data_IF_899966245738
#
_entry.id   IF_899966245738
#
_cell.length_a   1.000
_cell.length_b   1.000
_cell.length_c   1.000
_cell.angle_alpha   90.00
_cell.angle_beta   90.00
_cell.angle_gamma   90.00
#
_symmetry.space_group_name_H-M   'P 1'
#
loop_
_entity.id
_entity.type
_entity.pdbx_description
1 polymer ?
#
# COMPACT_ATOMS: atom_id res chain seq x y z
N UNK A 1 53.35 -48.99 -2.09
CA UNK A 1 53.62 -47.66 -2.27
C UNK A 1 52.14 -47.59 -3.13
N UNK A 2 50.61 -46.91 -2.47
CA UNK A 2 49.42 -47.29 -2.58
C UNK A 2 48.90 -46.20 -2.13
N UNK A 3 47.86 -45.91 -3.32
CA UNK A 3 46.90 -45.17 -2.86
C UNK A 3 46.69 -43.58 -3.19
N UNK A 4 46.43 -42.92 -4.01
CA UNK A 4 45.54 -42.35 -4.66
C UNK A 4 43.54 -42.48 -3.78
N UNK A 5 43.17 -41.53 -3.49
CA UNK A 5 41.67 -41.02 -3.31
C UNK A 5 41.70 -40.37 -2.09
N UNK A 6 40.71 -39.69 -2.17
CA UNK A 6 39.69 -38.66 -0.84
C UNK A 6 40.39 -37.50 -0.49
N UNK A 7 39.97 -36.84 -1.64
CA UNK A 7 39.38 -35.04 -1.16
C UNK A 7 38.23 -35.23 -1.01
N UNK A 8 37.45 -35.35 0.11
CA UNK A 8 35.80 -34.37 0.07
C UNK A 8 35.22 -35.21 1.51
N UNK A 9 35.92 -34.90 2.57
CA UNK A 9 35.02 -35.23 3.39
C UNK A 9 35.24 -33.73 4.74
N UNK A 10 34.07 -33.44 5.37
CA UNK A 10 34.03 -32.47 6.38
C UNK A 10 33.92 -31.22 5.85
N UNK A 11 32.54 -30.88 4.98
CA UNK A 11 32.11 -29.36 4.92
C UNK A 11 30.84 -29.87 5.57
N UNK A 12 30.14 -30.05 6.65
CA UNK A 12 28.82 -30.46 7.29
C UNK A 12 28.77 -30.04 8.93
N UNK A 13 28.93 -29.25 9.28
CA UNK A 13 29.51 -28.24 10.52
C UNK A 13 28.57 -27.11 10.24
N UNK A 14 27.80 -26.61 11.04
CA UNK A 14 26.85 -25.25 11.27
C UNK A 14 25.88 -25.54 10.93
N UNK A 15 24.98 -26.37 10.98
CA UNK A 15 23.47 -26.17 11.08
C UNK A 15 23.29 -25.91 12.74
N UNK A 16 23.44 -25.07 12.73
CA UNK A 16 22.63 -24.69 14.23
C UNK A 16 21.08 -24.43 14.03
N UNK A 17 20.75 -25.34 14.62
CA UNK A 17 19.25 -25.76 14.72
C UNK A 17 18.59 -24.96 14.99
N UNK A 18 17.77 -24.03 14.19
CA UNK A 18 16.95 -22.69 14.55
C UNK A 18 16.15 -23.71 15.86
N UNK A 19 15.72 -22.34 17.15
CA UNK A 19 14.84 -23.05 18.18
C UNK A 19 13.77 -23.64 17.15
N UNK A 20 13.16 -24.74 17.41
CA UNK A 20 11.52 -24.67 17.04
C UNK A 20 10.77 -23.90 18.34
N UNK A 21 10.46 -22.94 17.30
CA UNK A 21 9.42 -21.61 18.21
C UNK A 21 8.27 -22.56 18.26
N UNK A 22 8.20 -22.63 19.62
CA UNK A 22 7.14 -23.36 20.59
C UNK A 22 5.80 -22.84 20.17
N UNK A 23 4.84 -23.59 19.56
CA UNK A 23 3.17 -23.03 18.89
C UNK A 23 3.09 -23.09 20.31
N UNK A 24 3.10 -21.79 20.70
CA UNK A 24 1.78 -21.67 21.68
C UNK A 24 0.41 -21.51 21.31
N UNK A 25 -0.25 -22.43 21.82
CA UNK A 25 -1.64 -22.42 21.67
C UNK A 25 -2.90 -21.60 21.86
N UNK A 26 -3.77 -21.13 20.98
CA UNK A 26 -4.99 -20.12 21.26
C UNK A 26 -5.38 -20.60 22.43
N UNK A 27 -5.81 -19.76 23.80
CA UNK A 27 -6.40 -20.08 24.65
C UNK A 27 -7.50 -19.24 24.67
N UNK A 28 -8.67 -19.78 25.34
CA UNK A 28 -10.06 -19.59 24.87
C UNK A 28 -10.77 -19.17 26.33
N UNK A 29 -11.20 -17.88 26.31
CA UNK A 29 -11.94 -17.76 27.62
C UNK A 29 -13.72 -17.24 27.56
N UNK A 30 -14.58 -17.85 27.73
CA UNK A 30 -15.65 -17.67 27.75
C UNK A 30 -16.68 -16.80 29.21
N UNK A 31 -17.44 -15.59 28.70
CA UNK A 31 -17.86 -14.21 29.81
C UNK A 31 -18.99 -15.53 30.43
N UNK A 32 -19.09 -15.12 31.99
CA UNK A 32 -20.17 -15.83 32.46
C UNK A 32 -20.78 -14.61 33.24
N UNK A 33 -21.84 -14.03 32.81
CA UNK A 33 -22.71 -13.13 33.28
C UNK A 33 -22.85 -12.83 34.36
N UNK A 34 -23.31 -14.48 34.97
CA UNK A 34 -23.54 -14.74 36.88
C UNK A 34 -22.78 -14.08 37.50
N UNK A 35 -21.16 -14.41 37.17
CA UNK A 35 -20.19 -14.26 37.76
C UNK A 35 -19.81 -12.86 37.45
N UNK A 36 -19.61 -11.99 36.38
CA UNK A 36 -19.33 -11.24 35.81
C UNK A 36 -17.99 -11.23 35.61
N UNK A 37 -17.40 -12.37 35.14
CA UNK A 37 -16.23 -12.88 34.87
C UNK A 37 -15.77 -13.75 33.93
N UNK A 38 -14.92 -13.88 33.54
CA UNK A 38 -14.05 -14.82 32.42
C UNK A 38 -13.85 -16.30 32.92
N UNK A 39 -14.19 -17.47 32.41
CA UNK A 39 -13.69 -19.26 33.12
C UNK A 39 -12.77 -18.69 31.07
N UNK A 40 -11.83 -19.79 32.01
CA UNK A 40 -11.07 -20.61 30.87
C UNK A 40 -11.42 -21.91 30.17
N UNK A 41 -11.96 -21.96 29.01
CA UNK A 41 -12.57 -23.16 28.46
C UNK A 41 -11.82 -24.38 27.61
N UNK A 42 -11.89 -25.83 28.61
CA UNK A 42 -10.97 -26.54 27.95
C UNK A 42 -11.15 -27.09 26.79
N UNK A 43 -10.65 -26.78 25.71
CA UNK A 43 -10.93 -27.15 24.28
C UNK A 43 -10.21 -28.36 23.76
N UNK A 44 -10.75 -29.73 23.48
CA UNK A 44 -10.24 -30.60 22.39
C UNK A 44 -9.71 -30.09 21.44
N UNK A 45 -8.52 -30.48 21.20
CA UNK A 45 -7.75 -30.33 20.19
C UNK A 45 -7.88 -30.52 18.99
N UNK A 46 -8.74 -31.35 18.55
CA UNK A 46 -10.10 -31.83 17.31
C UNK A 46 -10.89 -30.73 17.04
N UNK A 47 -11.34 -29.85 18.04
CA UNK A 47 -12.35 -29.04 18.10
C UNK A 47 -11.61 -27.85 17.05
N UNK A 48 -12.62 -26.67 16.21
CA UNK A 48 -12.17 -26.05 15.27
C UNK A 48 -12.47 -24.62 16.23
N UNK A 49 -12.07 -24.11 16.40
CA UNK A 49 -12.26 -22.62 16.93
C UNK A 49 -13.46 -22.03 16.49
N UNK A 50 -14.33 -21.91 15.29
CA UNK A 50 -14.80 -21.12 14.75
C UNK A 50 -16.63 -22.45 14.84
N UNK A 51 -16.43 -23.31 15.48
CA UNK A 51 -17.30 -24.13 16.22
C UNK A 51 -17.23 -23.61 17.51
N UNK A 52 -16.90 -23.18 18.20
CA UNK A 52 -17.24 -22.19 19.33
C UNK A 52 -17.78 -20.80 19.52
N UNK A 53 -18.04 -20.37 18.09
CA UNK A 53 -19.03 -19.14 17.83
C UNK A 53 -20.49 -19.27 17.86
N UNK A 54 -20.80 -18.89 19.30
CA UNK A 54 -22.30 -19.24 19.51
C UNK A 54 -22.70 -17.85 19.33
N UNK A 55 -23.98 -17.02 19.35
CA UNK A 55 -24.64 -15.87 19.23
C UNK A 55 -24.75 -15.19 20.49
N UNK A 56 -24.95 -16.01 21.70
CA UNK A 56 -25.33 -15.93 23.01
C UNK A 56 -23.69 -16.04 23.67
N UNK A 57 -23.08 -15.93 22.95
CA UNK A 57 -21.30 -15.72 23.98
C UNK A 57 -20.70 -14.75 23.67
N UNK A 58 -20.13 -14.41 25.10
CA UNK A 58 -18.91 -13.28 24.15
C UNK A 58 -17.43 -14.18 24.57
N UNK A 59 -16.69 -14.53 24.24
CA UNK A 59 -15.50 -15.25 23.86
C UNK A 59 -14.12 -14.33 23.85
N UNK A 60 -13.38 -14.61 24.54
CA UNK A 60 -12.06 -14.33 24.73
C UNK A 60 -10.81 -15.28 23.90
N UNK A 61 -10.53 -14.97 23.15
CA UNK A 61 -9.19 -15.80 22.10
C UNK A 61 -7.98 -14.66 22.70
N UNK A 62 -6.66 -15.48 23.44
CA UNK A 62 -5.16 -15.55 23.04
C UNK A 62 -4.82 -15.81 22.51
N UNK A 63 -3.98 -14.95 21.27
CA UNK A 63 -3.75 -15.26 20.04
C UNK A 63 -1.93 -15.31 20.42
N UNK A 64 -1.44 -15.81 20.51
CA UNK A 64 0.12 -15.37 21.04
C UNK A 64 1.30 -15.50 19.18
N UNK A 65 0.23 -15.98 18.49
CA UNK A 65 1.24 -16.02 17.28
C UNK A 65 1.16 -14.13 16.59
N UNK A 66 0.06 -13.57 17.09
CA UNK A 66 -0.30 -12.10 16.60
C UNK A 66 0.20 -11.28 17.84
N UNK A 67 -0.06 -11.82 18.85
CA UNK A 67 0.03 -11.14 20.09
C UNK A 67 -0.92 -10.17 20.54
N UNK A 68 -2.39 -10.79 20.15
CA UNK A 68 -3.56 -10.16 20.28
C UNK A 68 -4.30 -11.11 20.98
N UNK A 69 -5.30 -10.38 21.48
CA UNK A 69 -6.21 -10.55 22.30
C UNK A 69 -7.79 -9.97 21.61
N UNK A 70 -8.62 -11.30 21.17
CA UNK A 70 -9.76 -10.67 20.32
C UNK A 70 -10.96 -10.79 21.59
N UNK A 71 -11.56 -10.24 21.87
CA UNK A 71 -12.71 -10.30 22.15
C UNK A 71 -14.28 -9.86 21.65
N UNK A 72 -15.05 -11.32 21.31
CA UNK A 72 -15.67 -11.67 20.21
C UNK A 72 -17.31 -11.22 20.98
N UNK A 73 -18.00 -10.51 20.45
CA UNK A 73 -19.40 -10.52 21.50
C UNK A 73 -20.40 -11.10 20.43
N UNK A 74 -20.87 -12.40 20.67
CA UNK A 74 -22.27 -12.73 19.99
C UNK A 74 -23.02 -12.05 19.72
N UNK A 75 -24.06 -11.78 18.88
CA UNK A 75 -25.55 -11.17 18.11
C UNK A 75 -25.96 -10.82 19.58
N UNK A 76 -26.57 -11.65 20.66
CA UNK A 76 -27.54 -11.95 21.60
C UNK A 76 -27.21 -10.87 22.33
N UNK A 77 -25.72 -10.78 22.44
CA UNK A 77 -25.00 -10.34 23.80
C UNK A 77 -25.24 -8.71 24.31
N UNK A 78 -26.06 -9.00 25.56
CA UNK A 78 -26.56 -7.33 25.92
C UNK A 78 -25.48 -6.35 25.51
N UNK A 79 -25.87 -4.97 25.94
CA UNK A 79 -24.34 -4.20 26.13
C UNK A 79 -23.97 -4.11 27.25
N UNK A 80 -24.29 -4.46 28.94
CA UNK A 80 -23.98 -4.52 29.95
C UNK A 80 -23.20 -5.87 29.55
N UNK A 81 -23.39 -6.58 29.12
CA UNK A 81 -22.21 -7.78 28.94
C UNK A 81 -20.98 -7.32 28.49
N UNK A 82 -21.08 -6.75 27.53
CA UNK A 82 -20.35 -6.50 26.49
C UNK A 82 -19.24 -5.41 27.69
N UNK A 83 -19.79 -4.28 28.22
CA UNK A 83 -19.21 -3.38 29.02
C UNK A 83 -18.42 -4.17 30.24
N UNK A 84 -19.31 -5.43 30.66
CA UNK A 84 -18.77 -5.82 31.61
C UNK A 84 -17.08 -6.73 31.38
N UNK A 85 -17.36 -7.77 30.04
CA UNK A 85 -16.38 -8.13 29.59
C UNK A 85 -15.29 -7.44 29.15
N UNK A 86 -15.61 -6.26 28.09
CA UNK A 86 -14.32 -5.27 27.45
C UNK A 86 -13.59 -4.70 29.51
N UNK A 87 -14.09 -4.40 30.28
CA UNK A 87 -13.76 -4.17 31.44
C UNK A 87 -12.77 -5.81 32.30
N UNK A 88 -13.01 -7.01 31.65
CA UNK A 88 -12.61 -7.71 32.18
C UNK A 88 -11.11 -8.31 31.43
N UNK A 89 -11.29 -8.51 30.05
CA UNK A 89 -10.11 -8.52 29.71
C UNK A 89 -8.85 -7.90 29.47
N UNK A 90 -8.66 -6.49 29.92
CA UNK A 90 -7.35 -6.38 30.79
C UNK A 90 -6.75 -7.08 31.60
N UNK A 91 -7.09 -8.12 32.89
CA UNK A 91 -6.39 -8.54 33.43
C UNK A 91 -6.02 -9.64 33.23
N UNK A 92 -6.78 -10.58 32.11
CA UNK A 92 -6.85 -12.16 31.29
C UNK A 92 -5.16 -11.54 30.26
N UNK A 93 -5.68 -10.56 29.62
CA UNK A 93 -4.26 -10.05 28.70
C UNK A 93 -3.04 -10.04 29.70
N UNK A 94 -2.85 -9.71 30.06
CA UNK A 94 -1.71 -9.58 31.70
C UNK A 94 -1.46 -10.32 31.98
N UNK A 95 -1.93 -11.36 32.41
CA UNK A 95 -1.67 -12.93 32.25
C UNK A 95 -0.54 -13.50 31.40
N UNK A 96 -1.04 -13.38 30.20
CA UNK A 96 -0.27 -13.82 28.81
C UNK A 96 0.60 -13.04 28.42
N UNK A 97 0.53 -11.28 28.79
CA UNK A 97 1.61 -11.10 28.25
C UNK A 97 0.80 -9.10 28.00
N UNK A 98 1.80 -8.28 28.78
CA UNK A 98 1.34 -7.09 28.72
C UNK A 98 1.81 -6.34 27.08
N UNK A 99 2.47 -6.74 26.34
CA UNK A 99 2.54 -6.72 24.87
C UNK A 99 1.41 -6.82 24.04
N UNK A 100 0.30 -7.71 24.63
CA UNK A 100 -1.12 -8.44 23.72
C UNK A 100 -1.96 -6.91 23.53
N UNK A 101 -2.24 -6.78 22.10
CA UNK A 101 -3.24 -6.07 21.76
C UNK A 101 -4.44 -6.45 22.20
N UNK A 102 -5.54 -5.92 23.08
CA UNK A 102 -6.79 -6.49 22.84
C UNK A 102 -8.01 -5.90 21.57
N UNK A 103 -8.36 -6.54 20.74
CA UNK A 103 -9.33 -6.22 20.33
C UNK A 103 -10.80 -6.55 20.10
N UNK A 104 -11.53 -5.61 20.14
CA UNK A 104 -12.85 -5.98 20.50
C UNK A 104 -13.60 -6.35 18.69
N UNK A 105 -14.55 -7.56 18.55
CA UNK A 105 -14.92 -7.43 17.20
C UNK A 105 -16.43 -8.21 17.85
N UNK A 106 -17.20 -7.59 16.75
CA UNK A 106 -18.71 -7.74 17.08
C UNK A 106 -19.20 -9.18 16.01
N UNK A 107 -20.41 -10.10 15.75
CA UNK A 107 -21.06 -11.16 15.02
C UNK A 107 -21.10 -10.33 13.95
N UNK A 108 -21.18 -10.86 12.72
CA UNK A 108 -21.37 -10.07 11.36
C UNK A 108 -20.09 -8.48 10.96
N UNK A 109 -19.50 -8.11 11.94
CA UNK A 109 -18.77 -7.32 11.36
C UNK A 109 -16.98 -8.10 12.14
N UNK A 110 -16.72 -8.91 11.92
CA UNK A 110 -15.36 -9.45 12.26
C UNK A 110 -14.56 -8.74 11.07
N UNK A 111 -13.47 -8.84 11.73
CA UNK A 111 -12.02 -8.39 10.83
C UNK A 111 -11.51 -9.46 10.48
N UNK A 112 -11.10 -9.28 8.95
CA UNK A 112 -10.20 -9.97 8.19
C UNK A 112 -9.03 -10.90 9.04
N UNK A 113 -8.26 -10.17 9.88
CA UNK A 113 -7.43 -10.79 10.91
C UNK A 113 -8.37 -11.59 11.96
N UNK A 114 -9.40 -11.55 12.19
CA UNK A 114 -9.92 -12.54 13.40
C UNK A 114 -10.75 -13.52 12.57
N UNK A 115 -11.08 -13.62 11.19
CA UNK A 115 -11.49 -14.37 10.53
C UNK A 115 -10.13 -15.90 10.29
N UNK A 116 -9.35 -15.14 9.98
CA UNK A 116 -7.82 -16.02 9.64
C UNK A 116 -7.54 -16.89 11.16
N UNK A 117 -7.38 -16.24 12.23
CA UNK A 117 -6.99 -16.54 13.62
C UNK A 117 -8.25 -18.05 14.07
N UNK A 118 -9.58 -17.63 13.40
CA UNK A 118 -10.54 -18.39 14.08
C UNK A 118 -10.31 -19.90 12.92
N UNK A 119 -9.62 -19.59 11.78
CA UNK A 119 -9.54 -20.51 10.93
C UNK A 119 -10.90 -20.37 9.74
N UNK A 120 -11.37 -19.18 9.45
CA UNK A 120 -12.38 -19.27 8.28
C UNK A 120 -11.52 -18.51 6.91
N UNK A 121 -10.66 -17.90 7.09
CA UNK A 121 -9.83 -16.80 6.08
C UNK A 121 -8.42 -17.74 5.81
N UNK A 122 -8.13 -17.35 4.69
CA UNK A 122 -6.25 -17.71 5.03
C UNK A 122 -5.72 -16.16 5.13
N UNK A 123 -5.03 -16.11 5.71
CA UNK A 123 -3.39 -15.50 5.62
C UNK A 123 -2.85 -14.41 4.70
N UNK A 124 -3.22 -13.44 4.27
CA UNK A 124 -3.25 -12.49 3.27
C UNK A 124 -1.72 -12.34 3.14
N UNK A 125 -0.78 -12.63 2.50
CA UNK A 125 0.41 -12.28 2.19
C UNK A 125 0.71 -11.25 1.43
N UNK A 126 1.35 -9.71 2.46
CA UNK A 126 1.42 -8.63 1.76
C UNK A 126 2.73 -9.17 1.15
N UNK A 127 3.45 -9.65 1.49
CA UNK A 127 4.87 -10.21 0.77
C UNK A 127 4.81 -10.75 -0.70
N UNK A 128 3.92 -11.19 -1.05
CA UNK A 128 3.38 -11.81 -2.41
C UNK A 128 3.44 -10.06 -3.28
N UNK A 129 3.34 -10.01 -4.39
CA UNK A 129 4.15 -8.84 -5.42
C UNK A 129 2.73 -8.48 -5.81
N UNK A 130 1.78 -7.71 -5.72
CA UNK A 130 0.45 -7.38 -6.16
C UNK A 130 0.89 -7.37 -7.69
N UNK A 131 -0.04 -8.68 -8.31
CA UNK A 131 0.10 -8.92 -9.49
C UNK A 131 -1.12 -7.94 -9.85
N UNK A 132 -0.69 -6.75 -10.24
CA UNK A 132 -1.11 -6.02 -11.60
C UNK A 132 -1.36 -6.44 -13.08
N UNK A 133 -2.18 -6.02 -14.03
CA UNK A 133 -2.09 -6.65 -15.02
C UNK A 133 -0.66 -6.91 -15.52
N UNK A 134 0.46 -7.91 -16.21
CA UNK A 134 1.24 -8.46 -16.17
C UNK A 134 1.57 -8.00 -17.63
N UNK A 135 2.21 -6.66 -18.05
CA UNK A 135 2.33 -6.57 -19.23
C UNK A 135 3.64 -7.24 -19.13
N UNK A 136 4.11 -8.42 -19.99
CA UNK A 136 5.33 -8.52 -20.68
C UNK A 136 6.40 -8.05 -21.67
N UNK A 137 6.88 -7.05 -21.17
CA UNK A 137 7.89 -5.81 -21.73
C UNK A 137 8.90 -7.03 -22.56
N UNK A 138 9.23 -6.97 -24.10
CA UNK A 138 10.03 -6.87 -24.45
C UNK A 138 11.09 -6.94 -24.46
N UNK A 139 12.21 -7.08 -24.91
CA UNK A 139 13.62 -7.09 -24.58
C UNK A 139 13.85 -5.41 -25.65
N UNK A 140 12.88 -5.10 -26.57
CA UNK A 140 13.37 -4.37 -27.37
C UNK A 140 12.22 -2.88 -26.82
N UNK A 141 11.25 -3.41 -26.01
CA UNK A 141 10.55 -2.15 -24.84
C UNK A 141 11.63 -1.81 -24.03
N UNK A 142 12.02 -2.57 -23.11
CA UNK A 142 13.51 -1.70 -22.22
C UNK A 142 14.06 -1.14 -22.76
N UNK A 143 14.61 -1.68 -23.98
CA UNK A 143 15.96 -1.36 -24.65
C UNK A 143 15.16 0.58 -25.53
N UNK A 144 14.11 0.20 -25.71
CA UNK A 144 13.50 1.57 -25.81
C UNK A 144 13.66 2.55 -24.72
N UNK A 145 12.89 1.67 -23.65
CA UNK A 145 12.79 2.68 -22.43
C UNK A 145 14.34 3.57 -21.99
N UNK A 146 15.17 2.68 -22.17
CA UNK A 146 16.60 2.84 -22.21
C UNK A 146 17.43 4.26 -22.90
N UNK A 147 16.70 3.85 -23.94
CA UNK A 147 17.16 5.00 -25.28
C UNK A 147 16.44 5.95 -25.51
N UNK A 148 15.65 6.32 -24.28
CA UNK A 148 15.12 8.04 -24.65
C UNK A 148 15.60 9.30 -24.92
N UNK A 149 16.22 9.07 -26.02
CA UNK A 149 16.29 11.06 -25.80
C UNK A 149 15.18 12.21 -25.87
N UNK A 150 15.90 13.18 -25.66
CA UNK A 150 15.39 14.19 -25.59
C UNK A 150 13.89 14.64 -26.78
N UNK A 151 14.46 14.49 -27.58
CA UNK A 151 13.74 14.24 -28.76
C UNK A 151 12.46 13.78 -28.91
N UNK A 152 12.52 12.31 -28.25
CA UNK A 152 11.24 11.43 -28.26
C UNK A 152 10.53 11.66 -27.25
N UNK A 153 11.15 12.49 -26.01
CA UNK A 153 10.17 12.77 -24.94
C UNK A 153 9.35 14.02 -25.47
N UNK A 154 9.68 14.82 -26.44
CA UNK A 154 9.16 15.74 -26.89
C UNK A 154 8.13 15.41 -27.57
N UNK A 155 8.33 15.02 -28.64
CA UNK A 155 7.66 13.95 -29.86
C UNK A 155 6.46 13.75 -29.19
N UNK A 156 6.23 12.77 -27.73
CA UNK A 156 5.68 11.74 -26.53
C UNK A 156 4.75 13.18 -26.04
N UNK A 157 5.45 14.31 -25.63
CA UNK A 157 4.70 15.64 -24.97
C UNK A 157 3.93 16.28 -25.93
N UNK A 158 4.10 16.44 -27.19
CA UNK A 158 3.22 16.97 -28.27
C UNK A 158 2.13 15.85 -28.69
N UNK A 159 2.24 14.75 -28.57
CA UNK A 159 1.25 13.83 -28.81
C UNK A 159 0.02 13.61 -28.07
N UNK A 160 0.29 13.74 -26.40
CA UNK A 160 -0.06 13.67 -25.54
C UNK A 160 -1.04 15.45 -25.58
N UNK A 161 -0.38 16.55 -25.91
CA UNK A 161 -1.16 17.46 -25.17
C UNK A 161 -0.63 18.16 -24.21
N UNK A 162 -1.53 19.10 -23.33
CA UNK A 162 -1.55 19.74 -22.18
C UNK A 162 -3.50 19.51 -22.09
N UNK A 163 -3.65 19.25 -21.06
CA UNK A 163 -4.97 19.60 -20.68
C UNK A 163 -5.21 20.80 -20.74
N UNK A 164 -6.54 21.35 -21.05
CA UNK A 164 -7.50 22.14 -20.61
C UNK A 164 -7.40 22.80 -19.44
N UNK A 165 -6.73 23.85 -19.32
CA UNK A 165 -7.08 24.80 -17.96
C UNK A 165 -5.50 24.61 -17.45
N UNK A 166 -4.88 23.76 -18.00
CA UNK A 166 -3.06 23.80 -17.36
C UNK A 166 -1.79 24.17 -18.45
N UNK A 167 -0.96 24.62 -17.89
CA UNK A 167 0.22 24.61 -17.99
C UNK A 167 1.36 23.51 -17.83
N UNK A 168 2.25 23.61 -18.92
CA UNK A 168 3.15 22.30 -18.63
C UNK A 168 4.73 23.05 -17.78
N UNK A 169 5.03 22.57 -16.31
CA UNK A 169 5.91 22.98 -16.12
C UNK A 169 7.00 22.68 -15.81
N UNK A 170 7.08 21.38 -15.19
CA UNK A 170 8.71 20.54 -14.87
C UNK A 170 7.94 19.43 -15.74
N UNK A 171 8.67 18.33 -16.16
CA UNK A 171 8.91 16.91 -16.49
C UNK A 171 9.67 16.37 -15.84
N UNK A 172 9.54 15.07 -15.51
CA UNK A 172 10.31 14.38 -14.62
C UNK A 172 10.53 13.23 -15.35
N UNK A 173 11.82 12.81 -15.79
CA UNK A 173 11.69 11.15 -16.84
C UNK A 173 12.57 10.94 -15.83
N UNK A 174 12.45 9.29 -15.37
CA UNK A 174 13.33 8.32 -14.79
C UNK A 174 13.84 9.29 -13.48
N UNK A 175 14.73 9.63 -13.51
CA UNK A 175 15.54 10.11 -12.30
C UNK A 175 15.94 11.22 -12.28
N UNK A 176 15.92 11.83 -13.76
CA UNK A 176 16.21 13.29 -14.47
C UNK A 176 14.84 14.46 -14.29
N UNK A 177 15.21 15.56 -13.64
CA UNK A 177 14.00 16.58 -14.36
C UNK A 177 14.31 18.12 -14.42
N UNK A 178 13.33 18.33 -15.72
CA UNK A 178 13.77 19.32 -16.81
C UNK A 178 12.41 20.35 -16.52
N UNK A 179 12.82 21.23 -16.83
CA UNK A 179 11.79 22.46 -16.64
C UNK A 179 11.86 22.38 -18.27
N UNK A 180 10.34 22.80 -18.21
CA UNK A 180 9.62 23.36 -19.82
C UNK A 180 9.86 24.46 -20.16
N UNK A 181 9.60 24.97 -21.53
CA UNK A 181 9.25 26.51 -21.33
C UNK A 181 8.42 26.25 -23.40
N UNK A 182 7.72 27.72 -23.50
CA UNK A 182 7.48 27.24 -25.06
C UNK A 182 8.29 28.74 -25.40
N UNK A 183 8.53 29.06 -26.94
CA UNK A 183 9.02 30.11 -27.04
C UNK A 183 8.23 30.15 -28.74
N UNK A 184 8.22 31.46 -28.54
CA UNK A 184 7.56 31.86 -30.01
C UNK A 184 9.17 32.65 -30.65
N UNK A 185 8.99 32.05 -32.08
CA UNK A 185 10.55 32.17 -32.79
C UNK A 185 9.70 32.64 -33.97
N UNK A 186 9.67 33.78 -34.17
CA UNK A 186 9.35 34.26 -35.76
C UNK A 186 10.80 34.00 -36.82
N UNK A 187 10.12 32.95 -37.61
CA UNK A 187 10.20 32.31 -38.64
C UNK A 187 9.65 33.17 -40.08
N UNK A 188 10.82 34.10 -40.72
CA UNK A 188 9.99 34.24 -42.24
C UNK A 188 8.25 35.21 -42.22
N UNK A 189 8.53 35.61 -41.45
CA UNK A 189 6.92 36.64 -40.85
C UNK A 189 5.67 35.63 -40.06
N UNK A 190 6.64 33.81 -39.86
CA UNK A 190 5.65 33.50 -39.16
C UNK A 190 5.87 33.24 -37.92
N UNK A 191 5.15 33.31 -36.52
CA UNK A 191 5.31 32.49 -35.38
C UNK A 191 5.33 31.21 -35.11
N UNK A 192 6.26 30.85 -34.32
CA UNK A 192 6.55 29.21 -34.68
C UNK A 192 6.90 28.99 -33.28
N UNK A 193 5.65 28.30 -32.56
CA UNK A 193 6.23 27.52 -31.28
C UNK A 193 6.92 26.67 -30.95
N UNK A 194 8.05 26.83 -30.68
CA UNK A 194 8.97 25.81 -30.56
C UNK A 194 9.05 25.93 -28.85
N UNK A 195 8.87 24.25 -28.57
CA UNK A 195 9.13 23.66 -27.54
C UNK A 195 10.07 23.21 -27.09
N UNK A 196 10.82 23.01 -25.81
CA UNK A 196 12.10 22.59 -25.30
C UNK A 196 12.18 22.58 -23.68
N UNK A 197 12.65 21.48 -23.67
CA UNK A 197 12.43 20.94 -22.15
C UNK A 197 14.08 21.27 -22.05
N UNK A 198 14.54 22.14 -20.67
CA UNK A 198 15.58 22.30 -19.81
C UNK A 198 16.07 21.37 -18.90
N UNK A 199 17.81 21.02 -18.82
CA UNK A 199 17.67 20.70 -17.38
C UNK A 199 17.96 21.93 -16.77
N UNK A 200 17.34 21.61 -15.18
CA UNK A 200 18.06 22.48 -14.57
C UNK A 200 19.00 23.50 -13.74
N UNK A 201 19.83 24.61 -13.87
CA UNK A 201 20.38 25.22 -13.96
C UNK A 201 21.11 25.01 -12.76
N UNK A 202 19.99 25.07 -11.69
CA UNK A 202 20.80 24.55 -9.93
C UNK A 202 20.58 23.04 -9.91
N UNK A 203 21.52 22.78 -9.29
CA UNK A 203 21.23 21.25 -8.45
C UNK A 203 20.70 21.39 -7.33
N UNK A 204 18.87 20.71 -7.15
CA UNK A 204 17.90 20.77 -6.24
C UNK A 204 18.82 20.01 -5.02
N UNK A 205 18.15 20.62 -4.00
CA UNK A 205 19.36 20.26 -2.38
C UNK A 205 18.37 18.68 -2.02
N UNK A 206 19.33 17.80 -1.76
CA UNK A 206 18.87 16.60 -0.84
C UNK A 206 17.88 16.45 -0.17
N UNK A 207 16.58 16.30 -0.08
CA UNK A 207 15.28 16.70 0.45
C UNK A 207 14.18 15.87 -0.14
N UNK A 208 12.92 16.08 1.04
CA UNK A 208 11.81 15.84 0.55
C UNK A 208 10.93 17.16 0.05
N UNK A 209 10.50 16.86 -1.21
CA UNK A 209 9.45 18.21 -2.01
C UNK A 209 8.53 17.68 -1.89
N UNK A 210 7.54 18.50 -1.69
CA UNK A 210 5.79 18.43 -2.41
C UNK A 210 5.34 18.91 -3.57
N UNK A 211 5.11 18.42 -4.26
CA UNK A 211 5.09 19.10 -5.68
C UNK A 211 3.45 20.61 -5.56
N UNK A 212 4.09 21.30 -4.48
CA UNK A 212 2.73 22.02 -3.85
C UNK A 212 2.61 23.35 -5.31
N UNK A 213 1.13 23.31 -5.52
CA UNK A 213 0.67 23.81 -6.92
C UNK A 213 0.29 23.38 -7.78
N UNK A 214 1.04 22.34 -8.12
CA UNK A 214 1.06 21.11 -9.21
C UNK A 214 -0.11 20.26 -9.41
N UNK A 215 -0.35 19.59 -10.07
CA UNK A 215 -1.44 18.21 -10.83
C UNK A 215 -0.17 17.53 -11.26
N UNK A 216 -0.11 16.48 -10.65
CA UNK A 216 1.09 15.24 -11.56
C UNK A 216 0.26 14.88 -12.27
N UNK A 217 0.34 14.49 -13.42
CA UNK A 217 0.39 13.49 -14.89
C UNK A 217 1.25 13.00 -14.85
N UNK A 218 1.00 11.33 -15.01
CA UNK A 218 1.53 10.15 -15.21
C UNK A 218 1.58 9.47 -16.10
N UNK A 219 2.73 9.38 -16.89
CA UNK A 219 2.82 8.64 -18.60
C UNK A 219 3.25 7.31 -17.94
N UNK A 220 2.54 6.26 -18.44
CA UNK A 220 2.64 4.86 -18.16
C UNK A 220 3.28 3.93 -19.27
N UNK A 221 3.90 3.62 -19.12
CA UNK A 221 4.09 2.11 -20.51
C UNK A 221 5.29 0.70 -19.57
N UNK A 222 4.39 0.29 -20.21
CA UNK A 222 4.89 -1.55 -19.74
C UNK A 222 4.95 -1.69 -17.88
N UNK A 223 4.13 -1.03 -17.40
CA UNK A 223 3.98 -0.92 -15.75
C UNK A 223 5.03 -0.21 -15.31
N UNK A 224 5.58 0.67 -16.21
CA UNK A 224 6.84 1.60 -15.40
C UNK A 224 6.59 2.93 -16.11
N UNK A 225 6.64 3.94 -14.94
CA UNK A 225 6.39 5.44 -15.09
C UNK A 225 7.87 5.48 -16.21
N UNK A 226 7.00 5.93 -17.06
CA UNK A 226 7.97 6.52 -17.99
C UNK A 226 8.32 7.90 -17.86
N UNK A 227 6.90 8.82 -17.38
CA UNK A 227 7.60 10.37 -17.34
C UNK A 227 6.32 10.75 -16.47
N UNK A 228 6.65 11.65 -15.61
CA UNK A 228 5.72 12.46 -14.97
C UNK A 228 5.70 14.13 -15.16
N UNK A 229 4.66 14.60 -15.72
CA UNK A 229 4.51 15.73 -15.66
C UNK A 229 4.25 16.69 -14.57
N UNK A 230 4.33 18.06 -14.15
CA UNK A 230 3.66 18.61 -13.21
C UNK A 230 3.44 20.06 -13.69
N UNK A 231 1.44 19.64 -13.77
CA UNK A 231 0.91 20.91 -14.21
C UNK A 231 0.64 21.98 -13.48
N UNK A 232 0.77 23.15 -13.68
CA UNK A 232 0.30 23.83 -13.07
C UNK A 232 -1.54 24.93 -13.84
N UNK A 233 -2.13 24.66 -12.75
CA UNK A 233 -3.72 25.16 -13.17
C UNK A 233 -3.71 26.87 -13.51
N UNK A 234 -4.03 27.16 -15.20
CA UNK A 234 -4.13 28.32 -15.54
C UNK A 234 -5.28 28.90 -14.43
N UNK A 235 -5.46 30.46 -14.34
CA UNK A 235 -6.25 31.14 -14.49
C UNK A 235 -6.64 32.05 -15.36
N UNK A 236 -7.79 31.23 -15.80
CA UNK A 236 -8.77 31.61 -16.73
C UNK A 236 -9.33 32.87 -16.55
N UNK A 237 -8.87 34.38 -16.61
CA UNK A 237 -9.45 35.32 -16.52
C UNK A 237 -10.65 35.65 -17.37
N UNK A 238 -12.35 35.30 -16.52
CA UNK A 238 -13.30 35.24 -17.54
C UNK A 238 -13.92 36.32 -18.35
N UNK A 239 -12.89 37.82 -17.56
CA UNK A 239 -13.58 39.02 -18.47
C UNK A 239 -12.68 39.27 -19.55
N UNK A 240 -12.46 38.46 -20.23
CA UNK A 240 -11.89 38.35 -22.23
C UNK A 240 -13.09 37.60 -22.66
N UNK A 241 -13.69 36.99 -22.67
CA UNK A 241 -14.67 36.04 -23.04
C UNK A 241 -15.96 37.16 -23.23
N UNK A 242 -16.29 38.08 -22.22
CA UNK A 242 -17.53 39.09 -22.02
C UNK A 242 -17.35 39.93 -23.17
N UNK A 243 -16.45 40.27 -23.28
CA UNK A 243 -15.69 41.28 -24.38
C UNK A 243 -16.62 40.56 -25.70
N UNK A 244 -16.00 39.92 -26.25
CA UNK A 244 -16.02 38.97 -27.30
C UNK A 244 -17.43 38.98 -27.95
N UNK A 245 -18.47 38.45 -26.92
CA UNK A 245 -19.72 38.46 -26.89
C UNK A 245 -20.70 39.50 -27.29
N UNK A 246 -19.86 40.55 -26.74
CA UNK A 246 -20.84 42.33 -26.46
C UNK A 246 -20.47 43.08 -28.15
N UNK A 247 -19.45 42.56 -28.47
CA UNK A 247 -19.31 43.12 -29.94
C UNK A 247 -19.48 42.46 -31.21
N UNK A 248 -20.60 41.24 -31.21
CA UNK A 248 -20.82 40.70 -32.00
C UNK A 248 -22.18 40.90 -31.76
N UNK A 249 -23.18 41.69 -30.80
CA UNK A 249 -24.28 41.93 -30.73
C UNK A 249 -24.84 43.47 -30.85
N UNK A 250 -23.57 44.37 -31.22
CA UNK A 250 -23.52 45.76 -31.91
C UNK A 250 -23.55 46.04 -33.27
#
# INVERSE_FOLDING_TARGET
MSNDKDKDKDKDKDKEGIPLRRVQTITVYQFNDVLGDFEELIIDPDLKLKDLLDDDFILLFVDPKHYRVWLWHGFNTTTRMKFIAAKMAPPIRDKHGFAFKITAVDQDNETHGFLVMVGLEEEIDYDQVQTGPEYEGTAEDLEFLKTMSREKILLRLEKAGVPEGFERKIVIVKNQIYGYREYDRNYLGSVIKERQLFPLKEEIEDGTYLADNYIPRMHFSYNNVVLTELLEPIEIDDSIQKKSMKDLDA
#
